data_IF_085711620262
#
_entry.id   IF_085711620262
#
_cell.length_a   1.000
_cell.length_b   1.000
_cell.length_c   1.000
_cell.angle_alpha   90.00
_cell.angle_beta   90.00
_cell.angle_gamma   90.00
#
_symmetry.space_group_name_H-M   'P 1'
#
loop_
_entity.id
_entity.type
_entity.pdbx_description
1 polymer ?
#
# COMPACT_ATOMS: atom_id res chain seq x y z
N UNK A 1 2.07 -23.58 -11.27
CA UNK A 1 2.09 -22.04 -10.27
C UNK A 1 0.81 -21.89 -9.29
N UNK A 2 1.09 -22.85 -8.39
CA UNK A 2 -0.02 -22.60 -7.11
C UNK A 2 -0.80 -21.07 -6.75
N UNK A 3 -2.01 -20.60 -7.01
CA UNK A 3 -3.11 -19.90 -6.71
C UNK A 3 -2.66 -19.10 -5.45
N UNK A 4 -2.12 -19.16 -4.44
CA UNK A 4 -1.55 -18.32 -3.07
C UNK A 4 -0.27 -18.19 -3.65
N UNK A 5 0.76 -18.78 -4.63
CA UNK A 5 2.22 -18.07 -4.93
C UNK A 5 1.97 -16.62 -5.70
N UNK A 6 1.00 -17.26 -6.55
CA UNK A 6 0.50 -15.88 -7.44
C UNK A 6 -0.17 -14.76 -6.53
N UNK A 7 -1.16 -14.79 -5.80
CA UNK A 7 -1.63 -13.97 -5.02
C UNK A 7 -0.52 -13.42 -3.89
N UNK A 8 0.27 -13.93 -3.22
CA UNK A 8 0.97 -14.00 -2.77
C UNK A 8 2.23 -12.31 -3.81
N UNK A 9 2.47 -12.82 -4.59
CA UNK A 9 3.39 -12.06 -5.32
C UNK A 9 2.31 -10.74 -5.58
N UNK A 10 0.88 -10.90 -6.67
CA UNK A 10 -0.21 -9.59 -6.37
C UNK A 10 0.23 -8.66 -5.38
N UNK A 11 -0.10 -9.13 -4.33
CA UNK A 11 0.12 -8.25 -2.79
C UNK A 11 1.20 -7.35 -2.63
N UNK A 12 2.69 -8.34 -2.65
CA UNK A 12 3.45 -7.58 -2.72
C UNK A 12 4.20 -6.45 -3.64
N UNK A 13 3.39 -6.77 -4.98
CA UNK A 13 3.90 -5.79 -6.01
C UNK A 13 2.69 -4.43 -5.96
N UNK A 14 1.35 -4.80 -5.34
CA UNK A 14 0.85 -3.63 -4.75
C UNK A 14 1.22 -2.86 -3.76
N UNK A 15 1.82 -3.69 -2.90
CA UNK A 15 2.30 -2.78 -1.53
C UNK A 15 3.83 -1.62 -1.38
N UNK A 16 4.59 -2.27 -2.92
CA UNK A 16 5.65 -1.86 -3.87
C UNK A 16 5.36 -0.36 -4.03
N UNK A 17 4.19 -0.86 -4.88
CA UNK A 17 4.05 0.31 -5.68
C UNK A 17 3.04 1.58 -4.88
N UNK A 18 2.48 0.92 -3.94
CA UNK A 18 1.95 2.39 -3.27
C UNK A 18 2.90 2.81 -2.25
N UNK A 19 4.03 2.51 -1.90
CA UNK A 19 5.06 2.38 -1.19
C UNK A 19 6.29 3.62 -2.19
N UNK A 20 6.20 2.99 -2.99
CA UNK A 20 6.95 4.07 -3.88
C UNK A 20 6.64 5.38 -4.60
N UNK A 21 5.14 4.95 -4.75
CA UNK A 21 4.43 6.56 -5.17
C UNK A 21 3.86 7.15 -3.95
N UNK A 22 4.12 6.98 -2.73
CA UNK A 22 4.70 7.52 -1.68
C UNK A 22 5.22 8.51 -1.41
N UNK A 23 6.52 8.00 -1.64
CA UNK A 23 7.59 7.98 -1.38
C UNK A 23 8.04 9.57 -2.46
N UNK A 24 7.93 8.99 -3.94
CA UNK A 24 7.28 10.23 -4.58
C UNK A 24 6.61 11.66 -5.02
N UNK A 25 5.21 10.76 -4.59
CA UNK A 25 4.30 11.96 -3.90
C UNK A 25 4.92 12.85 -2.79
N UNK A 26 5.31 12.42 -2.09
CA UNK A 26 5.54 13.52 -0.37
C UNK A 26 6.99 13.75 -0.31
N UNK A 27 7.49 12.97 -1.49
CA UNK A 27 9.07 14.24 -1.43
C UNK A 27 9.93 13.05 -0.37
N UNK A 28 9.29 12.24 0.43
CA UNK A 28 10.30 11.35 1.26
C UNK A 28 10.78 10.05 0.65
N UNK A 29 11.79 9.72 1.18
CA UNK A 29 12.61 8.36 1.11
C UNK A 29 11.66 7.57 1.13
N UNK A 30 11.99 6.04 0.73
CA UNK A 30 11.62 5.24 0.90
C UNK A 30 11.35 4.62 1.97
N UNK A 31 12.70 4.69 2.80
CA UNK A 31 12.14 3.87 4.47
C UNK A 31 11.07 4.65 5.30
N UNK A 32 11.25 5.92 4.94
CA UNK A 32 9.62 6.90 5.81
C UNK A 32 8.42 6.45 4.75
N UNK A 33 8.60 6.21 3.98
CA UNK A 33 7.48 5.61 3.18
C UNK A 33 6.88 4.11 3.50
N UNK A 34 8.13 3.35 3.72
CA UNK A 34 7.64 2.32 4.02
C UNK A 34 6.97 2.22 5.69
N UNK A 35 7.94 2.92 6.62
CA UNK A 35 7.25 2.98 7.82
C UNK A 35 5.97 3.69 7.94
N UNK A 36 5.56 4.55 6.92
CA UNK A 36 4.22 5.13 6.82
C UNK A 36 2.92 4.19 6.55
N UNK A 37 3.51 3.52 5.52
CA UNK A 37 2.73 2.38 5.24
C UNK A 37 2.42 1.58 5.92
N UNK A 38 3.36 0.87 6.59
CA UNK A 38 3.04 -0.42 7.39
C UNK A 38 2.30 -0.11 8.64
N UNK A 39 2.56 1.35 8.92
CA UNK A 39 1.69 2.36 10.29
C UNK A 39 -0.15 2.20 9.78
N UNK A 40 -0.17 1.89 8.61
CA UNK A 40 -1.49 2.44 8.08
C UNK A 40 -2.65 1.55 8.60
N UNK A 41 -3.97 1.90 8.72
CA UNK A 41 -4.94 1.30 8.61
C UNK A 41 -4.90 0.24 6.98
N UNK A 42 -4.71 1.05 5.79
CA UNK A 42 -4.52 0.63 4.20
C UNK A 42 -3.61 -0.94 4.78
N UNK A 43 -2.95 -1.03 5.30
CA UNK A 43 -1.93 -1.96 5.27
C UNK A 43 -2.35 -3.32 5.94
N UNK A 44 -3.11 -2.77 6.77
CA UNK A 44 -3.87 -4.21 7.77
C UNK A 44 -4.90 -4.97 6.42
N UNK A 45 -5.57 -3.78 5.94
CA UNK A 45 -7.10 -3.93 4.82
C UNK A 45 -6.27 -5.16 3.41
N UNK A 46 -5.26 -4.60 3.16
CA UNK A 46 -4.32 -5.41 1.68
C UNK A 46 -4.14 -7.03 2.86
N UNK A 47 -3.81 -6.83 3.69
CA UNK A 47 -3.07 -7.98 4.34
C UNK A 47 -4.27 -9.02 4.43
N UNK A 48 -5.35 -8.14 5.32
CA UNK A 48 -6.33 -9.11 5.53
C UNK A 48 -7.44 -9.38 4.15
N UNK A 49 -6.90 -8.62 2.93
CA UNK A 49 -7.79 -8.79 1.84
C UNK A 49 -9.54 -8.31 2.03
N UNK A 50 -9.54 -7.51 2.75
CA UNK A 50 -11.05 -6.51 2.91
C UNK A 50 -11.48 -6.25 1.40
N UNK A 51 -12.78 -6.57 1.37
CA UNK A 51 -13.71 -6.11 0.32
C UNK A 51 -12.85 -6.33 -1.03
N UNK A 52 -11.64 -7.11 -1.55
CA UNK A 52 -11.18 -7.23 -2.66
C UNK A 52 -10.76 -5.66 -2.91
N UNK A 53 -10.14 -5.14 -1.63
CA UNK A 53 -9.13 -3.82 -1.73
C UNK A 53 -7.86 -4.07 -2.69
N UNK A 54 -6.84 -5.31 -2.49
CA UNK A 54 -6.22 -5.99 -3.42
C UNK A 54 -6.27 -5.55 -4.84
N UNK A 55 -7.01 -5.64 -5.51
CA UNK A 55 -7.62 -5.52 -6.82
C UNK A 55 -7.81 -3.84 -7.14
N UNK A 56 -7.60 -3.00 -6.11
CA UNK A 56 -8.07 -1.43 -6.44
C UNK A 56 -6.68 -1.21 -7.19
N UNK A 57 -6.64 0.00 -7.81
CA UNK A 57 -5.69 1.02 -8.18
C UNK A 57 -4.71 1.41 -7.21
N UNK A 58 -3.43 1.45 -7.15
CA UNK A 58 -2.55 1.62 -5.79
C UNK A 58 -2.07 2.92 -6.05
N UNK A 59 -2.78 3.79 -7.00
CA UNK A 59 -2.52 5.50 -6.36
C UNK A 59 -3.69 5.76 -6.15
N UNK A 60 -4.60 4.93 -5.97
CA UNK A 60 -6.19 5.44 -5.48
C UNK A 60 -5.89 5.23 -4.02
N UNK A 61 -4.85 3.79 -4.10
CA UNK A 61 -5.36 3.60 -2.66
C UNK A 61 -3.84 4.64 -1.62
N UNK A 62 -2.69 4.99 -2.24
CA UNK A 62 -1.75 6.11 -1.89
C UNK A 62 -2.11 7.55 -1.51
N UNK A 63 -2.92 7.10 -2.49
CA UNK A 63 -4.36 8.88 -2.35
C UNK A 63 -5.02 8.93 -1.06
N UNK A 64 -5.49 7.88 -0.98
CA UNK A 64 -6.75 8.08 0.30
C UNK A 64 -6.15 7.33 1.34
N UNK A 65 -4.81 6.96 1.50
CA UNK A 65 -4.09 7.14 3.08
C UNK A 65 -3.54 8.34 2.91
N UNK A 66 -3.11 8.90 2.15
CA UNK A 66 -2.91 10.21 2.58
C UNK A 66 -3.55 11.27 2.60
N UNK A 67 -4.78 10.85 2.40
CA UNK A 67 -6.19 11.93 2.67
C UNK A 67 -6.56 11.50 4.09
N UNK A 68 -6.87 10.33 4.51
CA UNK A 68 -7.91 9.76 5.29
C UNK A 68 -6.54 9.71 6.77
N UNK A 69 -5.22 9.22 6.53
CA UNK A 69 -4.79 8.87 7.84
C UNK A 69 -3.61 10.05 7.74
N UNK A 70 -4.09 11.19 7.64
CA UNK A 70 -2.74 12.81 7.27
C UNK A 70 -1.78 12.14 8.61
N UNK A 71 -2.09 12.05 9.77
CA UNK A 71 -1.61 12.01 10.82
C UNK A 71 -0.17 11.04 10.96
N UNK A 72 0.22 10.20 9.88
CA UNK A 72 1.50 9.76 9.34
C UNK A 72 2.45 10.38 8.57
N UNK A 73 2.28 11.51 8.40
CA UNK A 73 2.99 12.31 7.19
C UNK A 73 3.91 13.43 8.09
#
# INVERSE_FOLDING_TARGET
>A
MDKENLNFLYKQNLEKNIIGYLSEKKKIDLRKAMDIYYKSKLSEQISNGILGIENMDYKYLAEDLMENERELF
#
